data_IF_971611764702
#
_entry.id   IF_971611764702
#
_cell.length_a   1.000
_cell.length_b   1.000
_cell.length_c   1.000
_cell.angle_alpha   90.00
_cell.angle_beta   90.00
_cell.angle_gamma   90.00
#
_symmetry.space_group_name_H-M   'P 1'
#
loop_
_entity.id
_entity.type
_entity.pdbx_description
1 polymer ?
#
# COMPACT_ATOMS: atom_id res chain seq x y z
N UNK A 1 -18.16 15.61 41.51
CA UNK A 1 -18.32 14.41 41.18
C UNK A 1 -17.31 13.71 40.58
N UNK A 2 -17.11 12.48 40.70
CA UNK A 2 -16.47 11.45 40.00
C UNK A 2 -17.43 10.32 39.54
N UNK A 3 -17.10 10.20 38.38
CA UNK A 3 -17.89 8.95 37.72
C UNK A 3 -16.56 8.27 37.47
N UNK A 4 -17.05 7.07 38.38
CA UNK A 4 -16.94 5.50 38.54
C UNK A 4 -17.62 5.01 37.31
N UNK A 5 -16.83 4.81 36.00
CA UNK A 5 -17.18 4.25 35.16
C UNK A 5 -16.52 2.52 35.28
N UNK A 6 -17.40 1.80 35.42
CA UNK A 6 -17.57 0.54 35.89
C UNK A 6 -17.24 -0.01 34.56
N UNK A 7 -15.83 -0.80 34.49
CA UNK A 7 -15.32 -1.52 33.38
C UNK A 7 -16.28 -2.91 33.95
N UNK A 8 -16.97 -3.16 33.38
CA UNK A 8 -17.55 -4.63 33.16
C UNK A 8 -16.40 -5.38 32.71
N UNK A 9 -15.98 -6.22 33.60
CA UNK A 9 -15.18 -7.29 33.59
C UNK A 9 -15.26 -8.31 32.10
N UNK A 10 -15.13 -7.56 31.21
CA UNK A 10 -15.53 -8.80 30.29
C UNK A 10 -14.16 -9.91 30.19
N UNK A 11 -15.51 -11.03 30.43
CA UNK A 11 -14.46 -12.69 30.86
C UNK A 11 -13.99 -12.53 29.15
N UNK A 12 -12.57 -13.58 29.23
CA UNK A 12 -11.95 -14.37 28.33
C UNK A 12 -12.98 -14.86 27.26
N UNK A 13 -13.99 -15.26 27.82
CA UNK A 13 -14.91 -16.36 27.46
C UNK A 13 -15.70 -15.55 27.09
N UNK A 14 -16.42 -14.36 27.06
CA UNK A 14 -17.41 -13.44 25.89
C UNK A 14 -16.63 -12.66 24.99
N UNK A 15 -15.27 -12.79 25.23
CA UNK A 15 -14.70 -11.80 23.82
C UNK A 15 -14.65 -12.83 22.60
N UNK A 16 -14.24 -13.87 23.00
CA UNK A 16 -14.14 -15.34 21.76
C UNK A 16 -15.72 -15.30 21.21
N UNK A 17 -16.64 -15.26 21.89
CA UNK A 17 -17.92 -15.71 21.41
C UNK A 17 -18.60 -14.49 20.24
N UNK A 18 -18.41 -13.19 20.96
CA UNK A 18 -18.52 -12.40 19.95
C UNK A 18 -17.21 -11.76 19.16
N UNK A 19 -15.88 -12.37 19.04
CA UNK A 19 -15.09 -12.32 18.26
C UNK A 19 -15.36 -13.66 16.81
N UNK A 20 -15.63 -14.45 17.42
CA UNK A 20 -16.25 -15.39 16.56
C UNK A 20 -17.92 -14.79 15.44
N UNK A 21 -18.32 -14.28 16.28
CA UNK A 21 -19.58 -14.04 15.54
C UNK A 21 -19.16 -12.52 14.42
N UNK A 22 -18.11 -11.90 14.94
CA UNK A 22 -17.92 -11.08 13.66
C UNK A 22 -17.18 -11.85 13.23
N UNK A 23 -16.17 -12.23 13.31
CA UNK A 23 -15.06 -12.99 12.14
C UNK A 23 -16.05 -13.97 11.39
N UNK A 24 -17.55 -14.49 11.37
CA UNK A 24 -18.69 -14.94 10.31
C UNK A 24 -18.96 -13.82 9.61
N UNK A 25 -19.20 -12.46 10.04
CA UNK A 25 -19.76 -11.18 9.35
C UNK A 25 -18.71 -10.73 8.78
N UNK A 26 -17.67 -9.98 9.19
CA UNK A 26 -16.95 -9.54 8.57
C UNK A 26 -15.12 -10.05 8.26
N UNK A 27 -15.10 -11.41 8.13
CA UNK A 27 -14.25 -11.99 7.70
C UNK A 27 -13.09 -12.05 8.69
N UNK A 28 -11.77 -12.56 8.41
CA UNK A 28 -10.73 -11.94 9.08
C UNK A 28 -10.34 -10.11 7.66
N UNK A 29 -9.18 -9.89 9.01
CA UNK A 29 -8.66 -8.59 8.89
C UNK A 29 -8.03 -8.88 7.46
N UNK A 30 -7.72 -8.01 6.30
CA UNK A 30 -6.72 -8.14 5.83
C UNK A 30 -5.05 -7.72 6.07
N UNK A 31 -4.74 -8.19 5.36
CA UNK A 31 -3.38 -7.82 5.35
C UNK A 31 -2.75 -6.39 4.80
N UNK A 32 -2.18 -5.68 5.78
CA UNK A 32 -1.68 -4.47 6.19
C UNK A 32 -1.06 -3.91 5.06
N UNK A 33 -1.72 -2.78 4.55
CA UNK A 33 -1.15 -2.40 3.21
C UNK A 33 0.38 -1.68 2.98
N UNK A 34 1.23 -1.89 2.74
CA UNK A 34 2.16 -0.82 2.69
C UNK A 34 2.27 0.74 2.04
N UNK A 35 2.63 1.41 2.97
CA UNK A 35 2.79 2.63 2.47
C UNK A 35 3.14 2.96 0.90
N UNK A 36 3.99 1.91 0.74
CA UNK A 36 4.39 2.32 -1.08
C UNK A 36 3.55 2.16 -1.88
N UNK A 37 2.37 0.97 -1.41
CA UNK A 37 0.96 0.05 -2.89
C UNK A 37 0.15 1.28 -2.23
N UNK A 38 -0.03 2.47 -1.48
CA UNK A 38 -0.50 3.32 -1.61
C UNK A 38 -0.23 4.62 -2.30
N UNK A 39 0.51 4.57 -3.03
CA UNK A 39 0.69 6.10 -3.67
C UNK A 39 0.85 5.52 -4.95
N UNK A 40 0.72 6.33 -6.26
CA UNK A 40 1.29 6.14 -7.93
C UNK A 40 2.21 6.84 -8.00
N UNK A 41 3.34 6.40 -8.72
CA UNK A 41 4.55 7.37 -8.60
C UNK A 41 4.34 7.60 -10.43
N UNK A 42 4.17 8.99 -10.51
CA UNK A 42 4.33 9.25 -11.85
C UNK A 42 5.74 10.24 -11.70
N UNK A 43 5.95 10.20 -12.98
CA UNK A 43 7.37 11.28 -13.27
C UNK A 43 7.12 12.56 -13.21
N UNK A 44 7.55 13.55 -13.25
CA UNK A 44 7.10 15.19 -12.58
C UNK A 44 7.51 15.41 -13.78
N UNK A 45 8.32 15.10 -14.58
CA UNK A 45 8.66 15.81 -16.50
C UNK A 45 8.37 14.92 -16.93
N UNK A 46 8.13 15.02 -18.25
CA UNK A 46 7.83 14.32 -19.45
C UNK A 46 9.20 13.74 -19.55
N UNK A 47 9.45 11.93 -19.88
CA UNK A 47 10.69 11.68 -20.80
C UNK A 47 11.15 11.92 -21.79
N UNK A 48 11.96 12.50 -21.33
CA UNK A 48 13.12 13.83 -23.12
C UNK A 48 13.36 12.87 -24.22
N UNK A 49 12.24 12.73 -25.35
CA UNK A 49 12.69 12.08 -26.10
C UNK A 49 14.18 11.91 -26.98
N UNK A 50 14.49 13.44 -26.49
CA UNK A 50 16.15 13.33 -27.12
C UNK A 50 17.13 12.67 -26.34
N UNK A 51 16.84 12.49 -25.31
CA UNK A 51 17.60 11.44 -24.23
C UNK A 51 17.39 9.89 -25.14
N UNK A 52 16.54 9.35 -25.32
CA UNK A 52 15.99 7.70 -25.66
C UNK A 52 16.11 7.91 -26.98
N UNK A 53 16.51 9.05 -27.76
CA UNK A 53 16.97 8.55 -29.55
C UNK A 53 18.26 9.02 -29.98
N UNK A 54 18.87 8.92 -29.07
CA UNK A 54 20.47 8.95 -29.42
C UNK A 54 20.86 7.05 -29.52
N UNK A 55 21.55 7.05 -30.40
CA UNK A 55 22.33 5.84 -31.22
C UNK A 55 22.98 6.06 -31.29
N UNK A 56 24.38 5.63 -30.58
CA UNK A 56 25.60 5.77 -31.24
C UNK A 56 26.30 4.83 -32.55
N UNK A 57 25.51 3.76 -32.76
CA UNK A 57 25.70 3.28 -33.77
C UNK A 57 25.44 3.48 -35.03
N UNK A 58 24.04 4.11 -34.86
CA UNK A 58 23.86 5.06 -36.56
C UNK A 58 24.84 6.10 -36.71
N UNK A 59 25.08 7.06 -35.95
CA UNK A 59 26.25 7.86 -36.28
C UNK A 59 27.41 7.27 -36.80
N UNK A 60 27.78 6.20 -35.71
CA UNK A 60 29.23 6.03 -36.32
C UNK A 60 28.84 5.35 -37.93
N UNK A 61 27.53 4.45 -38.42
CA UNK A 61 27.66 3.82 -39.81
C UNK A 61 27.77 5.14 -40.76
N UNK A 62 26.59 6.42 -40.24
CA UNK A 62 26.99 7.41 -40.98
C UNK A 62 27.64 8.44 -41.36
N UNK A 63 28.87 8.65 -40.73
CA UNK A 63 29.69 8.86 -40.18
C UNK A 63 31.22 8.66 -40.24
N UNK A 64 31.37 7.66 -40.03
CA UNK A 64 33.00 6.63 -39.48
C UNK A 64 32.65 5.73 -40.69
N UNK A 65 32.20 4.85 -42.02
CA UNK A 65 32.13 4.46 -42.89
C UNK A 65 32.50 4.17 -43.86
#
# INVERSE_FOLDING_TARGET
MTHRTTRLRRTPHDTASADAERHDRFGTLPERIRPEDTVETSPATRPDSARDRYHADEWLVRYCG
#
